data_IF_771842805206
#
_entry.id   IF_771842805206
#
_cell.length_a   1.000
_cell.length_b   1.000
_cell.length_c   1.000
_cell.angle_alpha   90.00
_cell.angle_beta   90.00
_cell.angle_gamma   90.00
#
_symmetry.space_group_name_H-M   'P 1'
#
loop_
_entity.id
_entity.type
_entity.pdbx_description
1 polymer ?
#
# COMPACT_ATOMS: atom_id res chain seq x y z
N UNK A 1 35.65 43.20 -37.54
CA UNK A 1 35.58 45.11 -37.24
C UNK A 1 34.73 45.26 -36.11
N UNK A 2 35.51 45.31 -34.71
CA UNK A 2 36.22 46.77 -34.77
C UNK A 2 35.09 47.52 -34.26
N UNK A 3 34.83 48.10 -33.25
CA UNK A 3 36.18 49.15 -32.15
C UNK A 3 35.15 49.20 -30.92
N UNK A 4 35.97 48.82 -30.02
CA UNK A 4 36.67 49.94 -28.91
C UNK A 4 35.55 50.83 -28.50
N UNK A 5 35.46 51.50 -27.14
CA UNK A 5 36.52 52.17 -25.96
C UNK A 5 36.04 52.75 -24.69
N UNK A 6 36.68 52.93 -23.84
CA UNK A 6 36.97 53.83 -22.51
C UNK A 6 35.51 54.55 -22.33
N UNK A 7 35.39 54.44 -20.23
CA UNK A 7 36.37 54.98 -19.88
C UNK A 7 36.36 56.31 -19.17
N UNK A 8 36.21 56.27 -18.01
CA UNK A 8 36.45 57.61 -17.21
C UNK A 8 36.41 57.65 -15.90
N UNK A 9 37.32 57.72 -14.63
CA UNK A 9 37.29 57.85 -13.26
C UNK A 9 37.51 58.82 -13.03
N UNK A 10 36.53 59.81 -12.29
CA UNK A 10 37.30 60.84 -11.68
C UNK A 10 37.09 61.36 -9.79
N UNK A 11 38.07 60.89 -9.36
CA UNK A 11 38.63 61.24 -7.70
C UNK A 11 38.09 62.90 -7.42
N UNK A 12 37.92 63.57 -6.34
CA UNK A 12 38.19 64.81 -5.71
C UNK A 12 37.57 64.52 -4.38
N UNK A 13 38.29 64.11 -3.55
CA UNK A 13 39.07 64.98 -2.48
C UNK A 13 38.27 66.03 -1.55
N UNK A 14 38.36 65.58 -0.52
CA UNK A 14 38.58 66.64 1.32
C UNK A 14 38.48 67.44 0.98
N UNK A 15 37.74 68.31 2.42
CA UNK A 15 37.74 69.25 2.60
C UNK A 15 37.85 69.55 4.39
N UNK A 16 38.99 69.53 5.50
CA UNK A 16 38.48 69.86 6.46
C UNK A 16 38.29 71.42 6.37
N UNK A 17 37.37 72.01 7.72
CA UNK A 17 37.54 72.56 8.41
C UNK A 17 37.87 72.27 10.44
N UNK A 18 38.50 72.54 10.99
CA UNK A 18 38.49 73.09 12.26
C UNK A 18 38.38 74.38 13.08
N UNK A 19 37.57 73.99 14.00
CA UNK A 19 36.98 75.65 14.62
C UNK A 19 37.28 75.15 16.29
N UNK A 20 38.12 75.59 17.16
CA UNK A 20 38.76 75.35 18.40
C UNK A 20 37.20 76.59 19.47
N UNK A 21 37.55 76.05 20.63
CA UNK A 21 37.44 76.70 21.66
C UNK A 21 36.26 76.91 22.56
N UNK A 22 36.03 76.19 23.64
CA UNK A 22 35.93 76.97 25.28
C UNK A 22 35.81 75.93 25.91
N UNK A 23 36.36 75.88 26.86
CA UNK A 23 36.85 75.25 28.33
C UNK A 23 35.79 75.71 28.98
N UNK A 24 35.02 75.13 29.94
CA UNK A 24 34.39 75.81 31.12
C UNK A 24 34.17 74.08 32.22
N UNK A 25 35.22 74.43 32.84
CA UNK A 25 35.16 73.23 33.93
C UNK A 25 34.18 73.33 35.01
N UNK A 26 33.28 72.21 35.43
CA UNK A 26 32.26 71.74 36.58
C UNK A 26 32.93 70.29 36.88
N UNK A 27 33.32 70.07 38.01
CA UNK A 27 32.89 69.19 39.08
C UNK A 27 32.10 67.93 38.37
N UNK A 28 33.94 66.98 39.45
CA UNK A 28 33.78 65.56 39.56
C UNK A 28 32.52 65.05 40.12
N UNK A 29 31.39 63.92 39.40
CA UNK A 29 30.68 63.31 39.83
C UNK A 29 31.01 61.76 39.70
N UNK A 30 30.99 61.06 40.27
CA UNK A 30 31.47 59.56 40.73
C UNK A 30 30.35 58.81 40.28
N UNK A 31 30.41 58.25 38.88
CA UNK A 31 29.36 57.60 38.58
C UNK A 31 30.02 56.09 38.02
N UNK A 32 29.83 55.17 38.97
CA UNK A 32 30.04 53.80 39.02
C UNK A 32 29.77 53.27 37.63
N UNK A 33 30.31 52.17 36.78
CA UNK A 33 30.41 51.37 35.61
C UNK A 33 29.09 50.71 35.81
N UNK A 34 27.73 50.86 34.90
CA UNK A 34 27.27 50.50 34.74
C UNK A 34 27.48 48.40 33.79
N UNK A 35 27.56 47.96 34.31
CA UNK A 35 28.05 46.73 33.65
C UNK A 35 26.41 46.52 32.92
N UNK A 36 27.19 46.77 31.49
CA UNK A 36 26.31 45.98 29.99
C UNK A 36 26.16 43.72 30.30
N UNK A 37 24.63 44.35 31.00
CA UNK A 37 24.18 42.75 31.15
C UNK A 37 24.23 42.55 29.04
N UNK A 38 25.36 41.61 28.51
CA UNK A 38 25.22 40.81 27.75
C UNK A 38 23.78 39.91 28.01
N UNK A 39 23.02 40.67 27.00
CA UNK A 39 22.03 39.39 26.25
C UNK A 39 22.44 38.05 25.68
N UNK A 40 22.81 36.83 26.44
CA UNK A 40 23.09 35.63 26.30
C UNK A 40 22.03 35.41 25.34
N UNK A 41 22.62 35.74 23.82
CA UNK A 41 21.36 34.62 22.51
C UNK A 41 21.42 33.46 22.72
N UNK A 42 20.53 32.25 23.51
CA UNK A 42 20.59 31.18 23.68
C UNK A 42 20.26 30.55 22.19
N UNK A 43 20.86 30.56 21.41
CA UNK A 43 20.21 29.89 20.14
C UNK A 43 19.09 28.96 20.29
N UNK A 44 18.05 28.62 20.25
CA UNK A 44 17.14 27.38 20.39
C UNK A 44 17.91 26.29 19.42
N UNK A 45 18.34 25.45 19.52
CA UNK A 45 18.78 24.57 19.15
C UNK A 45 17.12 23.91 18.32
N UNK A 46 17.27 23.43 16.72
CA UNK A 46 16.17 23.50 16.50
C UNK A 46 15.56 22.18 16.74
N UNK A 47 14.03 22.41 17.59
CA UNK A 47 13.92 21.07 17.86
C UNK A 47 13.48 19.75 16.38
N UNK A 48 14.31 18.73 16.87
CA UNK A 48 13.99 18.54 15.17
C UNK A 48 12.90 17.44 15.63
N UNK A 49 11.81 17.33 15.16
CA UNK A 49 10.79 16.71 14.84
C UNK A 49 10.82 15.25 14.68
N UNK A 50 9.64 14.45 15.33
CA UNK A 50 9.93 13.09 15.05
C UNK A 50 10.50 12.55 14.05
N UNK A 51 11.64 11.23 13.90
CA UNK A 51 11.54 10.56 12.33
C UNK A 51 10.58 10.21 12.37
N UNK A 52 9.89 10.39 11.06
CA UNK A 52 8.76 9.24 10.41
C UNK A 52 9.17 8.15 9.47
N UNK A 53 8.83 6.91 9.86
CA UNK A 53 9.21 6.19 8.71
C UNK A 53 8.09 5.70 7.59
N UNK A 54 8.40 5.85 6.64
CA UNK A 54 7.61 5.19 5.57
C UNK A 54 7.24 3.78 5.53
N UNK A 55 5.70 3.08 5.80
CA UNK A 55 5.14 1.93 5.20
C UNK A 55 5.72 1.69 4.07
N UNK A 56 6.17 0.50 3.80
CA UNK A 56 6.46 -0.04 2.65
C UNK A 56 5.51 -0.73 1.79
N UNK A 57 4.52 -1.36 2.32
CA UNK A 57 3.40 -1.19 0.98
C UNK A 57 1.82 -0.52 1.30
N UNK A 58 2.18 0.35 2.17
CA UNK A 58 1.48 1.39 2.22
C UNK A 58 1.72 3.71 1.65
N UNK A 59 2.61 3.14 2.01
CA UNK A 59 3.37 4.66 2.25
C UNK A 59 3.03 5.62 3.09
N UNK A 60 2.32 5.35 4.33
CA UNK A 60 1.48 5.59 5.38
C UNK A 60 2.97 6.02 6.38
N UNK A 61 2.99 7.24 6.99
CA UNK A 61 3.96 7.61 7.78
C UNK A 61 4.19 7.10 9.25
N UNK A 62 4.42 6.85 9.77
CA UNK A 62 4.69 6.36 11.15
C UNK A 62 5.93 6.83 11.94
N UNK A 63 5.44 6.80 13.43
CA UNK A 63 7.08 6.84 14.52
C UNK A 63 7.80 6.11 14.56
N UNK A 64 6.94 4.75 14.26
CA UNK A 64 7.60 3.00 14.52
C UNK A 64 7.97 2.45 13.28
N UNK A 65 9.28 1.97 12.60
CA UNK A 65 9.69 1.69 11.44
C UNK A 65 9.18 0.48 11.46
N UNK A 66 8.50 -0.30 10.51
CA UNK A 66 8.02 -1.76 10.28
C UNK A 66 8.66 -2.65 9.77
N UNK A 67 9.34 -3.49 10.54
CA UNK A 67 10.72 -4.07 10.61
C UNK A 67 9.96 -5.91 10.15
N UNK A 68 8.55 -5.69 10.68
CA UNK A 68 7.96 -6.98 10.55
C UNK A 68 7.83 -7.73 9.12
N UNK A 69 8.29 -9.01 9.33
CA UNK A 69 7.56 -10.04 7.70
C UNK A 69 6.46 -10.01 7.44
N UNK A 70 5.92 -9.58 6.35
CA UNK A 70 4.94 -9.99 5.50
C UNK A 70 3.74 -10.80 5.90
N UNK A 71 2.54 -11.11 6.05
CA UNK A 71 1.56 -12.73 5.80
C UNK A 71 0.76 -12.28 4.49
N UNK A 72 0.71 -13.54 4.08
CA UNK A 72 -0.05 -13.44 2.90
C UNK A 72 -1.13 -14.43 3.19
N UNK A 73 -2.37 -13.87 3.33
CA UNK A 73 -3.33 -15.23 3.19
C UNK A 73 -4.49 -15.26 2.21
N UNK A 74 -4.91 -16.33 1.49
CA UNK A 74 -5.88 -16.49 0.65
C UNK A 74 -6.74 -16.78 1.90
N UNK A 75 -7.66 -15.78 1.58
CA UNK A 75 -9.16 -15.58 1.66
C UNK A 75 -10.33 -16.00 0.76
N UNK A 76 -10.94 -16.61 1.44
CA UNK A 76 -12.43 -17.14 0.93
C UNK A 76 -12.89 -15.68 0.49
N UNK A 77 -14.07 -15.59 -1.01
CA UNK A 77 -14.45 -14.75 -1.42
C UNK A 77 -16.11 -14.99 -2.14
N UNK A 78 -16.46 -15.95 -1.50
CA UNK A 78 -17.58 -16.67 -1.71
C UNK A 78 -18.66 -15.97 -1.16
N UNK A 79 -19.88 -15.71 -1.10
CA UNK A 79 -21.05 -14.92 -0.91
C UNK A 79 -21.05 -15.69 0.75
N UNK A 80 -20.61 -17.54 0.91
CA UNK A 80 -21.29 -17.52 2.11
C UNK A 80 -19.88 -17.43 3.31
N UNK A 81 -18.82 -16.77 2.93
CA UNK A 81 -17.67 -16.46 3.63
C UNK A 81 -17.68 -15.01 3.86
N UNK A 82 -18.81 -14.11 3.81
CA UNK A 82 -18.69 -12.87 3.75
C UNK A 82 -19.82 -12.61 5.48
N UNK A 83 -19.31 -11.25 5.57
CA UNK A 83 -18.01 -10.66 5.93
C UNK A 83 -17.08 -11.36 6.66
N UNK A 84 -15.77 -11.24 5.98
CA UNK A 84 -14.19 -11.78 6.35
C UNK A 84 -13.76 -11.00 7.34
N UNK A 85 -13.13 -11.81 8.05
CA UNK A 85 -12.43 -11.37 9.46
C UNK A 85 -10.82 -10.70 9.02
N UNK A 86 -10.60 -9.82 9.36
CA UNK A 86 -8.94 -8.97 9.03
C UNK A 86 -8.81 -8.53 8.39
N UNK A 87 -9.78 -8.42 6.83
CA UNK A 87 -9.62 -8.10 5.60
C UNK A 87 -9.24 -6.32 5.76
N UNK A 88 -9.91 -5.77 6.68
CA UNK A 88 -9.95 -4.51 6.46
C UNK A 88 -9.10 -3.87 7.55
N UNK A 89 -7.80 -4.47 7.69
CA UNK A 89 -6.37 -4.51 8.20
C UNK A 89 -5.59 -4.69 7.10
N UNK A 90 -5.68 -5.36 6.15
CA UNK A 90 -4.95 -5.67 4.73
C UNK A 90 -4.27 -4.62 4.08
N UNK A 91 -2.73 -4.27 3.99
CA UNK A 91 -2.08 -2.95 3.05
C UNK A 91 -2.51 -3.44 1.66
N UNK A 92 -2.51 -4.68 1.26
CA UNK A 92 -2.64 -4.71 -0.15
C UNK A 92 -3.57 -5.74 0.08
N UNK A 93 -4.66 -5.93 -1.35
CA UNK A 93 -5.68 -6.85 -1.64
C UNK A 93 -5.71 -7.31 -2.44
N UNK A 94 -4.69 -9.07 -3.03
CA UNK A 94 -5.24 -9.35 -4.53
C UNK A 94 -6.35 -9.81 -4.72
N UNK A 95 -7.32 -9.52 -5.89
CA UNK A 95 -8.47 -10.45 -6.19
C UNK A 95 -8.02 -10.78 -7.41
N UNK A 96 -8.39 -12.62 -7.32
CA UNK A 96 -7.81 -12.85 -8.54
C UNK A 96 -9.07 -14.15 -8.82
N UNK A 97 -9.05 -14.70 -10.44
CA UNK A 97 -10.24 -15.73 -10.56
C UNK A 97 -9.17 -16.91 -10.00
N UNK A 98 -10.61 -18.02 -9.62
CA UNK A 98 -9.67 -19.24 -8.84
C UNK A 98 -10.30 -20.32 -9.51
N UNK A 99 -11.54 -20.81 -9.37
CA UNK A 99 -11.91 -21.57 -10.63
C UNK A 99 -13.19 -20.69 -11.04
N UNK A 100 -13.35 -20.60 -12.61
CA UNK A 100 -14.07 -20.01 -13.69
C UNK A 100 -14.23 -18.77 -13.11
N UNK A 101 -15.80 -18.21 -12.82
CA UNK A 101 -15.80 -16.51 -12.49
C UNK A 101 -15.36 -16.08 -10.62
N UNK A 102 -15.86 -17.27 -10.18
CA UNK A 102 -14.86 -17.58 -8.63
C UNK A 102 -13.57 -16.90 -8.55
N UNK A 103 -13.72 -15.42 -7.82
CA UNK A 103 -12.43 -15.11 -7.21
C UNK A 103 -12.18 -15.56 -5.67
N UNK A 104 -10.97 -15.77 -5.51
CA UNK A 104 -10.00 -15.46 -4.35
C UNK A 104 -9.56 -14.25 -3.98
N UNK A 105 -9.41 -14.07 -2.59
CA UNK A 105 -8.67 -12.83 -2.13
C UNK A 105 -7.44 -13.40 -1.54
N UNK A 106 -6.61 -12.21 -1.81
CA UNK A 106 -5.18 -12.76 -1.47
C UNK A 106 -4.61 -11.35 -0.18
N UNK A 107 -5.03 -11.30 1.21
CA UNK A 107 -4.96 -10.00 1.60
C UNK A 107 -3.11 -10.44 2.26
N UNK A 108 -2.72 -9.06 2.27
CA UNK A 108 -1.43 -8.98 2.74
C UNK A 108 -1.17 -8.11 4.13
N UNK A 109 -0.20 -8.47 5.05
CA UNK A 109 -0.41 -8.09 6.22
C UNK A 109 0.89 -7.94 6.59
N UNK A 110 1.08 -6.50 6.70
CA UNK A 110 2.50 -5.88 6.87
C UNK A 110 2.84 -5.22 8.43
N UNK A 111 1.93 -3.47 7.90
CA UNK A 111 1.84 -2.71 8.75
C UNK A 111 1.23 -3.36 10.24
N UNK A 112 0.35 -3.84 10.02
CA UNK A 112 -0.63 -4.73 11.02
C UNK A 112 -0.78 -5.87 10.82
N UNK A 113 -0.76 -6.87 11.72
CA UNK A 113 -1.31 -8.24 11.62
C UNK A 113 -3.01 -8.48 12.38
N UNK A 114 -3.87 -8.97 11.75
CA UNK A 114 -4.78 -8.40 12.74
C UNK A 114 -5.38 -9.90 13.74
N UNK A 115 -6.03 -9.69 14.58
CA UNK A 115 -6.31 -10.59 15.72
C UNK A 115 -6.92 -11.85 15.30
N UNK A 116 -7.29 -12.20 14.20
CA UNK A 116 -7.78 -13.13 13.23
C UNK A 116 -8.41 -13.00 11.98
N UNK A 117 -7.70 -13.83 11.07
CA UNK A 117 -7.85 -13.81 9.31
C UNK A 117 -8.64 -15.30 9.20
N UNK A 118 -9.53 -14.50 8.18
CA UNK A 118 -10.22 -15.35 7.71
C UNK A 118 -11.98 -15.60 6.84
N UNK A 119 -12.57 -16.57 6.12
CA UNK A 119 -12.55 -17.97 6.16
C UNK A 119 -10.82 -18.18 5.06
N UNK A 120 -10.29 -18.45 5.64
CA UNK A 120 -8.75 -19.07 4.83
C UNK A 120 -9.39 -20.17 3.85
N UNK A 121 -8.60 -20.06 2.49
CA UNK A 121 -9.04 -21.15 1.53
C UNK A 121 -7.72 -21.30 0.91
N UNK A 122 -8.04 -22.38 -0.45
CA UNK A 122 -6.94 -23.37 -0.79
C UNK A 122 -6.08 -22.14 -1.50
N UNK A 123 -4.87 -22.82 -1.48
CA UNK A 123 -3.64 -22.24 -2.39
C UNK A 123 -3.51 -22.74 -4.22
N UNK A 124 -3.42 -21.39 -4.82
CA UNK A 124 -2.84 -21.97 -6.17
C UNK A 124 -1.67 -21.58 -6.56
N UNK A 125 -0.98 -21.95 -7.65
CA UNK A 125 0.62 -22.00 -8.01
C UNK A 125 1.13 -20.48 -8.32
N UNK A 126 0.47 -19.68 -8.94
CA UNK A 126 0.25 -18.16 -8.82
C UNK A 126 -0.26 -17.54 -8.13
N UNK A 127 -0.74 -17.87 -6.70
CA UNK A 127 -0.70 -17.58 -5.34
C UNK A 127 0.27 -16.98 -4.79
N UNK A 128 1.35 -18.32 -4.90
CA UNK A 128 2.42 -18.84 -4.16
C UNK A 128 3.50 -18.45 -4.31
N UNK A 129 3.53 -18.07 -5.70
CA UNK A 129 4.49 -17.42 -6.78
C UNK A 129 4.07 -15.55 -5.99
N UNK A 130 2.75 -15.03 -6.21
CA UNK A 130 3.01 -13.61 -5.72
C UNK A 130 3.40 -13.59 -3.78
N UNK A 131 3.19 -15.11 -3.61
CA UNK A 131 3.85 -14.67 -2.09
C UNK A 131 5.29 -14.87 -2.11
N UNK A 132 6.05 -15.23 -3.52
CA UNK A 132 7.57 -15.77 -3.25
C UNK A 132 8.12 -14.42 -3.65
N UNK A 133 7.25 -13.86 -4.58
CA UNK A 133 7.82 -12.01 -5.07
C UNK A 133 7.99 -11.16 -3.95
N UNK A 134 6.72 -11.33 -2.97
CA UNK A 134 6.91 -10.41 -1.69
C UNK A 134 7.81 -11.21 -0.22
N UNK A 135 8.51 -12.21 -0.65
CA UNK A 135 8.73 -13.18 0.86
C UNK A 135 7.85 -12.72 2.04
N UNK A 136 6.69 -12.98 1.68
CA UNK A 136 5.53 -13.08 2.42
C UNK A 136 5.75 -14.28 2.55
N UNK A 137 5.01 -14.62 4.39
CA UNK A 137 4.51 -15.96 4.95
C UNK A 137 3.55 -16.00 4.67
N UNK A 138 3.18 -17.18 3.96
CA UNK A 138 1.96 -17.88 3.57
C UNK A 138 1.58 -18.37 4.17
N UNK A 139 -0.01 -18.11 4.20
CA UNK A 139 -1.22 -19.29 5.02
C UNK A 139 -2.33 -19.65 3.93
N UNK A 140 -2.53 -20.51 4.20
CA UNK A 140 -3.51 -21.13 3.11
C UNK A 140 -4.43 -22.44 3.81
N UNK A 141 -5.46 -22.70 3.47
CA UNK A 141 -6.24 -24.24 3.89
C UNK A 141 -6.66 -24.99 2.77
N UNK A 142 -6.00 -25.56 2.27
CA UNK A 142 -5.67 -26.98 1.13
C UNK A 142 -5.04 -26.16 -0.01
N UNK A 143 -4.91 -26.85 -1.38
CA UNK A 143 -4.23 -26.13 -2.56
C UNK A 143 -4.81 -27.08 -3.92
N UNK A 144 -4.18 -26.83 -4.67
CA UNK A 144 -4.53 -26.92 -6.58
C UNK A 144 -3.21 -28.07 -6.25
N UNK A 145 -3.28 -29.16 -6.79
CA UNK A 145 -1.94 -29.74 -7.33
C UNK A 145 -0.80 -29.43 -7.51
N UNK A 146 -0.66 -28.16 -7.89
CA UNK A 146 0.90 -27.44 -8.07
C UNK A 146 1.28 -27.32 -6.99
N UNK A 147 0.58 -26.19 -6.51
CA UNK A 147 0.15 -25.51 -4.95
C UNK A 147 0.94 -26.57 -4.31
N UNK A 148 0.39 -27.55 -4.29
CA UNK A 148 0.39 -28.84 -3.15
C UNK A 148 2.15 -29.04 -3.03
N UNK A 149 2.32 -29.11 -4.74
CA UNK A 149 4.13 -29.63 -4.63
C UNK A 149 5.04 -28.12 -4.33
N UNK A 150 4.37 -27.26 -4.32
CA UNK A 150 5.61 -25.69 -4.03
C UNK A 150 5.29 -25.90 -2.59
N UNK A 151 4.60 -25.61 -2.01
CA UNK A 151 4.30 -25.61 -0.76
C UNK A 151 5.18 -26.91 0.22
N UNK A 152 4.87 -28.45 -0.35
CA UNK A 152 5.53 -29.43 0.16
C UNK A 152 7.42 -29.22 -0.10
N UNK A 153 7.72 -28.20 -0.96
CA UNK A 153 9.14 -28.31 -1.14
C UNK A 153 9.33 -26.86 -0.50
N UNK A 154 8.93 -26.46 0.21
CA UNK A 154 9.14 -25.07 1.16
C UNK A 154 9.55 -24.26 -0.23
N UNK A 155 8.96 -23.90 -1.41
CA UNK A 155 9.03 -23.08 -1.91
C UNK A 155 8.60 -21.42 -1.53
N UNK A 156 7.59 -21.20 -0.56
CA UNK A 156 7.48 -20.41 0.11
C UNK A 156 7.49 -20.45 1.52
N UNK A 157 8.02 -20.43 2.90
CA UNK A 157 7.37 -20.32 3.77
C UNK A 157 6.26 -20.06 4.44
N UNK A 158 5.21 -21.20 4.63
CA UNK A 158 3.96 -21.22 4.82
C UNK A 158 3.33 -22.31 6.03
N UNK A 159 2.30 -22.35 6.28
CA UNK A 159 1.31 -23.20 7.14
C UNK A 159 -0.10 -23.42 6.15
N UNK A 160 -0.66 -24.75 6.42
CA UNK A 160 -1.17 -25.20 5.54
C UNK A 160 -2.28 -25.92 6.59
N UNK A 161 -3.65 -25.10 6.12
CA UNK A 161 -4.65 -26.34 7.56
C UNK A 161 -5.21 -27.46 7.31
N UNK A 162 -4.86 -28.26 5.81
CA UNK A 162 -4.59 -29.15 5.42
C UNK A 162 -3.61 -30.28 6.60
N UNK A 163 -2.40 -29.50 7.52
CA UNK A 163 -1.84 -30.53 8.07
C UNK A 163 -1.47 -29.68 9.61
N UNK A 164 -2.71 -28.72 9.33
CA UNK A 164 -2.60 -28.01 11.03
C UNK A 164 -4.28 -27.61 11.43
N UNK A 165 -5.08 -28.11 10.62
CA UNK A 165 -6.33 -27.99 11.14
C UNK A 165 -6.64 -28.89 12.69
N UNK A 166 -7.76 -27.98 13.31
CA UNK A 166 -7.92 -28.07 15.06
C UNK A 166 -6.55 -28.11 15.62
N UNK A 167 -5.50 -27.31 15.18
CA UNK A 167 -4.58 -26.50 15.95
C UNK A 167 -4.01 -25.22 15.37
N UNK A 168 -3.59 -25.01 14.49
CA UNK A 168 -3.06 -23.79 14.61
C UNK A 168 -4.49 -23.04 13.65
N UNK A 169 -5.23 -23.72 13.02
CA UNK A 169 -6.80 -23.48 11.97
C UNK A 169 -7.48 -23.88 13.10
N UNK A 170 -8.68 -22.89 13.52
CA UNK A 170 -10.10 -23.28 13.89
C UNK A 170 -10.89 -23.12 13.47
N UNK A 171 -12.09 -24.06 13.46
CA UNK A 171 -13.11 -24.26 12.49
C UNK A 171 -14.56 -23.17 13.06
N UNK A 172 -14.67 -22.24 12.84
CA UNK A 172 -15.86 -21.65 13.30
C UNK A 172 -17.48 -22.37 13.14
N UNK A 173 -18.17 -22.23 14.34
CA UNK A 173 -19.54 -23.10 14.10
C UNK A 173 -20.66 -22.08 13.82
N UNK A 174 -20.08 -20.89 13.21
CA UNK A 174 -21.39 -20.07 12.43
C UNK A 174 -21.55 -20.34 11.12
N UNK A 175 -20.50 -20.81 10.63
CA UNK A 175 -20.38 -21.16 8.94
C UNK A 175 -20.14 -22.86 9.02
N UNK A 176 -20.47 -23.17 7.87
CA UNK A 176 -20.17 -24.40 7.31
C UNK A 176 -18.90 -24.74 6.19
N UNK A 177 -18.28 -25.68 6.74
CA UNK A 177 -17.34 -26.19 5.50
C UNK A 177 -17.75 -26.01 3.64
N UNK A 178 -17.13 -25.74 3.17
CA UNK A 178 -15.64 -24.76 3.50
C UNK A 178 -15.14 -23.36 3.60
N UNK A 179 -16.25 -22.44 3.93
CA UNK A 179 -16.13 -21.27 4.37
C UNK A 179 -16.41 -20.82 5.56
N UNK A 180 -15.10 -21.96 6.81
CA UNK A 180 -15.43 -21.78 7.98
C UNK A 180 -14.50 -21.80 8.91
N UNK A 181 -12.71 -21.59 8.06
CA UNK A 181 -11.49 -22.29 9.20
C UNK A 181 -11.08 -20.17 8.83
N UNK A 182 -10.21 -19.95 10.33
CA UNK A 182 -9.87 -19.69 10.60
C UNK A 182 -8.82 -19.47 11.13
N UNK A 183 -7.94 -18.21 11.40
CA UNK A 183 -6.32 -18.47 12.34
C UNK A 183 -6.27 -16.91 13.15
N UNK A 184 -5.95 -17.18 14.13
CA UNK A 184 -5.71 -16.04 15.26
C UNK A 184 -4.40 -15.65 14.57
N UNK A 185 -3.77 -14.24 15.07
CA UNK A 185 -2.66 -13.77 15.17
C UNK A 185 -1.28 -14.63 15.69
N UNK A 186 -1.82 -14.75 17.27
CA UNK A 186 -0.70 -15.64 17.92
C UNK A 186 -0.84 -17.19 17.27
N UNK A 187 -1.25 -17.94 15.98
CA UNK A 187 -1.55 -18.88 15.56
C UNK A 187 -0.63 -18.81 14.45
N UNK A 188 -0.62 -17.72 13.69
CA UNK A 188 0.22 -17.48 12.08
C UNK A 188 1.77 -17.38 13.21
N UNK A 189 1.84 -16.60 14.22
CA UNK A 189 3.24 -16.52 14.84
C UNK A 189 3.58 -17.86 15.20
N UNK A 190 2.87 -18.77 16.23
CA UNK A 190 3.10 -20.24 16.47
C UNK A 190 3.71 -20.70 15.19
N UNK A 191 3.04 -20.80 14.14
CA UNK A 191 3.16 -20.89 12.57
C UNK A 191 4.75 -20.63 12.29
N UNK A 192 5.19 -19.58 12.31
CA UNK A 192 6.21 -19.07 12.37
C UNK A 192 7.55 -19.52 12.65
N UNK A 193 7.18 -19.62 13.79
CA UNK A 193 8.17 -20.68 14.73
C UNK A 193 8.36 -21.87 14.85
N UNK A 194 7.26 -22.51 14.40
CA UNK A 194 6.84 -24.25 14.17
C UNK A 194 7.72 -24.35 12.58
N UNK A 195 7.82 -23.42 11.76
CA UNK A 195 8.49 -23.44 10.59
C UNK A 195 9.77 -23.02 10.28
N UNK A 196 10.11 -22.42 11.17
CA UNK A 196 11.91 -22.05 11.88
C UNK A 196 11.54 -20.70 10.54
N UNK A 197 10.81 -19.93 10.36
CA UNK A 197 10.55 -19.13 9.43
C UNK A 197 11.08 -17.39 10.15
N UNK A 198 11.70 -16.85 9.18
CA UNK A 198 12.17 -15.33 9.81
C UNK A 198 10.91 -14.38 9.91
N UNK A 199 10.78 -13.60 11.27
CA UNK A 199 9.79 -12.71 11.18
C UNK A 199 10.31 -11.31 10.70
N UNK A 200 11.44 -11.36 10.22
CA UNK A 200 11.63 -9.96 10.13
C UNK A 200 11.53 -9.44 8.07
N UNK A 201 11.46 -8.69 8.00
CA UNK A 201 11.16 -7.82 6.40
C UNK A 201 12.60 -7.98 6.20
N UNK A 202 12.66 -8.75 4.65
CA UNK A 202 13.90 -8.87 3.96
C UNK A 202 13.44 -8.40 2.69
N UNK A 203 12.42 -8.32 1.88
CA UNK A 203 12.09 -7.46 0.62
C UNK A 203 11.20 -5.96 0.97
N UNK A 204 11.96 -5.11 0.26
CA UNK A 204 11.16 -3.38 0.11
C UNK A 204 10.13 -4.02 -0.93
N UNK A 205 8.76 -3.48 -1.18
CA UNK A 205 8.70 -2.70 -3.01
C UNK A 205 9.00 -1.98 -3.20
N UNK A 206 8.97 -1.68 -4.62
CA UNK A 206 9.05 -1.09 -5.29
C UNK A 206 8.22 0.07 -5.63
N UNK A 207 7.42 0.27 -4.47
CA UNK A 207 6.09 1.14 -4.68
C UNK A 207 6.83 2.54 -4.79
N UNK A 208 6.02 3.12 -5.46
CA UNK A 208 5.97 4.85 -5.08
C UNK A 208 4.87 5.47 -4.49
N UNK A 209 4.97 6.45 -3.57
CA UNK A 209 3.73 7.10 -2.58
C UNK A 209 3.76 8.34 -3.12
N UNK A 210 2.85 9.43 -3.20
CA UNK A 210 2.76 10.50 -3.28
C UNK A 210 3.05 11.25 -1.65
N UNK A 211 3.45 12.51 -2.24
CA UNK A 211 3.61 13.59 -0.81
C UNK A 211 1.91 13.84 -0.15
N UNK A 212 1.39 14.22 -1.42
CA UNK A 212 0.00 14.86 -1.10
C UNK A 212 -0.91 14.04 -1.94
N UNK A 213 -2.76 14.26 -1.43
CA UNK A 213 -3.23 13.62 -2.28
C UNK A 213 -3.77 14.12 -3.55
N UNK A 214 -3.57 15.52 -3.61
CA UNK A 214 -3.82 17.04 -4.48
C UNK A 214 -3.02 16.66 -5.66
N UNK A 215 -1.99 15.83 -5.51
CA UNK A 215 -0.88 15.41 -6.70
C UNK A 215 -1.71 14.20 -7.31
N UNK A 216 -2.64 13.99 -6.80
CA UNK A 216 -3.53 12.53 -7.82
C UNK A 216 -4.81 12.95 -8.38
N UNK A 217 -5.04 14.40 -8.15
CA UNK A 217 -6.34 14.68 -8.96
C UNK A 217 -5.55 15.12 -10.47
N UNK A 218 -5.42 14.30 -11.28
CA UNK A 218 -5.00 14.52 -12.55
C UNK A 218 -5.16 13.39 -13.16
N UNK A 219 -6.28 13.32 -14.08
CA UNK A 219 -7.13 12.27 -14.54
C UNK A 219 -8.25 12.74 -15.36
N UNK A 220 -8.99 11.67 -15.53
CA UNK A 220 -10.28 11.25 -15.79
C UNK A 220 -11.20 11.18 -14.52
N UNK A 221 -12.25 12.03 -14.53
CA UNK A 221 -13.33 11.74 -12.66
C UNK A 221 -13.60 10.61 -13.02
N UNK A 222 -13.39 9.37 -12.01
CA UNK A 222 -13.92 7.93 -11.58
C UNK A 222 -14.56 8.20 -10.06
N UNK A 223 -15.60 8.67 -9.74
CA UNK A 223 -16.47 8.71 -8.70
C UNK A 223 -16.67 7.22 -7.83
N UNK A 224 -17.83 6.66 -9.57
CA UNK A 224 -17.77 5.48 -9.38
C UNK A 224 -17.58 4.40 -10.29
N UNK A 225 -16.82 3.05 -10.01
CA UNK A 225 -16.16 2.23 -10.76
C UNK A 225 -16.63 0.71 -10.29
N UNK A 226 -16.74 0.26 -11.53
CA UNK A 226 -17.53 -1.37 -11.01
C UNK A 226 -16.38 -2.44 -11.68
N UNK A 227 -16.41 -3.60 -11.39
CA UNK A 227 -15.06 -4.38 -11.58
C UNK A 227 -15.83 -5.39 -11.85
N UNK A 228 -15.66 -6.37 -13.07
CA UNK A 228 -16.91 -7.94 -13.16
C UNK A 228 -15.24 -9.24 -12.90
N UNK A 229 -15.92 -9.99 -12.91
CA UNK A 229 -15.57 -11.46 -12.76
C UNK A 229 -16.36 -12.43 -13.89
N UNK A 230 -17.31 -11.90 -14.67
CA UNK A 230 -18.44 -12.51 -15.15
C UNK A 230 -19.22 -12.17 -15.07
N UNK A 231 -20.48 -12.85 -15.30
CA UNK A 231 -21.97 -12.31 -15.05
C UNK A 231 -22.58 -12.42 -13.77
N UNK A 232 -21.71 -13.47 -12.80
CA UNK A 232 -22.18 -13.62 -11.16
C UNK A 232 -22.43 -11.91 -10.81
N UNK A 233 -23.39 -11.97 -10.57
CA UNK A 233 -23.04 -10.40 -9.34
C UNK A 233 -22.75 -10.63 -8.19
N UNK A 234 -22.40 -11.85 -7.91
CA UNK A 234 -21.84 -12.09 -6.48
C UNK A 234 -20.45 -12.10 -6.59
N UNK A 235 -19.56 -12.07 -7.77
CA UNK A 235 -18.59 -11.56 -8.16
C UNK A 235 -17.61 -10.56 -8.92
N UNK A 236 -18.69 -9.09 -8.72
CA UNK A 236 -19.21 -8.03 -9.33
C UNK A 236 -18.69 -7.08 -8.41
N UNK A 237 -17.75 -6.47 -8.24
CA UNK A 237 -16.87 -5.27 -6.76
C UNK A 237 -17.79 -4.02 -7.97
N UNK A 238 -18.49 -2.98 -7.00
CA UNK A 238 -18.36 -1.76 -7.03
C UNK A 238 -17.66 -1.07 -6.13
N UNK A 239 -16.87 0.03 -6.39
CA UNK A 239 -16.75 1.01 -5.38
C UNK A 239 -16.82 2.65 -5.67
N UNK A 240 -17.37 3.03 -4.72
CA UNK A 240 -18.09 4.26 -4.63
C UNK A 240 -16.56 5.69 -3.79
N UNK A 241 -15.86 6.49 -4.30
CA UNK A 241 -15.31 7.70 -3.74
C UNK A 241 -15.87 8.31 -2.80
N UNK A 242 -15.47 8.36 -1.47
CA UNK A 242 -16.01 9.13 -0.63
C UNK A 242 -14.78 10.56 -0.70
N UNK A 243 -15.24 11.81 -1.26
CA UNK A 243 -14.13 12.78 -1.53
C UNK A 243 -13.66 13.65 0.29
N UNK A 244 -14.74 13.65 1.25
CA UNK A 244 -14.24 13.54 2.24
C UNK A 244 -13.22 13.01 3.10
N UNK A 245 -13.26 11.87 3.10
CA UNK A 245 -12.12 11.11 3.58
C UNK A 245 -11.00 10.51 2.21
N UNK A 246 -11.03 11.09 0.88
CA UNK A 246 -10.35 10.38 0.20
C UNK A 246 -10.22 9.18 0.17
N UNK A 247 -11.03 8.67 0.12
CA UNK A 247 -10.88 6.97 0.07
C UNK A 247 -12.05 6.21 -0.83
N UNK A 248 -12.08 5.23 -1.06
CA UNK A 248 -13.14 4.12 -1.79
C UNK A 248 -13.55 3.52 -0.74
N UNK A 249 -15.23 2.92 -1.11
CA UNK A 249 -15.77 2.08 -0.06
C UNK A 249 -16.04 0.89 -1.42
N UNK A 250 -15.79 -0.31 -0.90
CA UNK A 250 -16.38 -1.46 -1.66
C UNK A 250 -17.33 -1.98 -1.36
N UNK A 251 -18.12 -2.05 -2.85
CA UNK A 251 -19.56 -3.01 -2.34
C UNK A 251 -19.51 -4.40 -3.35
N UNK A 252 -20.51 -5.11 -2.76
CA UNK A 252 -21.08 -6.24 -3.66
C UNK A 252 -22.31 -6.25 -3.54
N UNK A 253 -23.11 -6.37 -4.85
CA UNK A 253 -24.51 -6.25 -4.84
C UNK A 253 -25.57 -4.95 -3.85
N UNK A 254 -24.44 -4.28 -4.04
CA UNK A 254 -25.19 -2.74 -3.24
C UNK A 254 -24.84 -2.60 -1.59
N UNK A 255 -24.15 -4.21 -1.14
CA UNK A 255 -23.64 -3.87 -0.05
C UNK A 255 -22.50 -3.80 0.28
N UNK A 256 -22.22 -2.58 1.48
CA UNK A 256 -21.20 -2.30 1.91
C UNK A 256 -20.00 -3.10 2.06
N UNK A 257 -18.71 -3.45 1.97
CA UNK A 257 -17.86 -4.91 2.15
C UNK A 257 -17.31 -4.43 3.66
N UNK A 258 -17.79 -4.74 4.99
CA UNK A 258 -17.29 -4.66 5.94
C UNK A 258 -16.43 -5.77 6.94
N UNK A 259 -15.39 -5.25 7.43
CA UNK A 259 -14.79 -6.32 8.13
C UNK A 259 -15.04 -6.92 9.70
N UNK A 260 -15.65 -8.58 9.24
CA UNK A 260 -16.16 -9.35 10.44
C UNK A 260 -16.05 -8.70 11.74
N UNK A 261 -14.70 -8.20 12.36
CA UNK A 261 -14.05 -8.41 13.54
C UNK A 261 -14.20 -7.04 14.20
N UNK A 262 -14.57 -5.84 13.16
CA UNK A 262 -15.13 -4.68 14.07
C UNK A 262 -16.40 -4.03 13.35
N UNK A 263 -16.72 -4.61 12.27
CA UNK A 263 -17.73 -4.15 11.41
C UNK A 263 -18.06 -3.23 10.42
N UNK A 264 -16.42 -2.43 10.41
CA UNK A 264 -16.13 -1.13 9.93
C UNK A 264 -15.66 -1.38 8.39
N UNK A 265 -16.15 -0.44 7.51
CA UNK A 265 -16.03 -0.37 6.07
C UNK A 265 -14.67 -0.95 5.91
N UNK A 266 -14.50 -1.17 4.51
CA UNK A 266 -13.24 -1.51 3.90
C UNK A 266 -12.82 -0.30 3.07
N UNK A 267 -12.02 0.73 3.70
CA UNK A 267 -11.39 1.82 2.76
C UNK A 267 -10.32 1.62 2.33
N UNK A 268 -9.84 2.06 0.98
CA UNK A 268 -8.97 2.12 0.02
C UNK A 268 -8.84 3.37 -0.50
N UNK A 269 -7.35 3.32 -0.65
CA UNK A 269 -6.96 4.72 -1.27
C UNK A 269 -6.81 4.32 -2.58
N UNK A 270 -6.17 3.30 -3.17
CA UNK A 270 -6.17 2.87 -4.61
C UNK A 270 -6.82 1.65 -4.72
N UNK A 271 -7.32 1.91 -6.01
CA UNK A 271 -7.72 0.39 -6.55
C UNK A 271 -7.03 0.42 -7.74
N UNK A 272 -6.19 -0.72 -8.20
CA UNK A 272 -5.53 -0.87 -9.18
C UNK A 272 -6.29 -2.15 -9.95
N UNK A 273 -6.36 -2.16 -11.05
CA UNK A 273 -7.28 -3.38 -12.14
C UNK A 273 -5.30 -3.72 -13.04
N UNK A 274 -5.36 -5.05 -13.60
CA UNK A 274 -4.21 -5.55 -13.87
C UNK A 274 -4.43 -6.48 -15.21
N UNK A 275 -4.55 -6.58 -16.01
CA UNK A 275 -5.12 -7.36 -17.59
C UNK A 275 -4.18 -8.20 -17.48
N UNK A 276 -4.84 -9.76 -17.46
CA UNK A 276 -3.59 -10.52 -17.83
C UNK A 276 -4.00 -11.72 -18.51
N UNK A 277 -3.30 -12.59 -19.54
CA UNK A 277 -4.33 -14.15 -19.64
C UNK A 277 -4.47 -14.95 -19.13
N UNK A 278 -5.76 -15.47 -19.04
CA UNK A 278 -6.30 -16.38 -18.14
C UNK A 278 -6.81 -17.73 -19.31
N UNK A 279 -6.75 -19.18 -18.15
CA UNK A 279 -6.92 -20.23 -19.16
C UNK A 279 -7.46 -20.96 -18.08
N UNK A 280 -8.46 -21.82 -18.22
CA UNK A 280 -9.19 -23.06 -17.93
C UNK A 280 -8.62 -24.01 -17.82
N UNK A 281 -7.63 -24.85 -16.68
CA UNK A 281 -7.32 -25.70 -16.89
C UNK A 281 -7.17 -26.88 -17.08
N UNK A 282 -8.73 -26.99 -16.11
CA UNK A 282 -9.36 -28.34 -16.08
C UNK A 282 -10.76 -28.11 -15.72
N UNK A 283 -11.36 -29.71 -15.71
CA UNK A 283 -12.87 -29.81 -15.46
C UNK A 283 -13.53 -29.04 -14.82
N UNK A 284 -12.94 -29.00 -13.38
CA UNK A 284 -13.31 -28.59 -12.08
C UNK A 284 -13.23 -26.72 -12.04
N UNK A 285 -12.56 -26.42 -13.23
CA UNK A 285 -12.58 -25.16 -13.76
C UNK A 285 -11.63 -24.07 -12.92
N UNK A 286 -10.54 -25.19 -12.50
CA UNK A 286 -9.34 -23.73 -11.93
C UNK A 286 -8.33 -23.31 -13.63
N UNK A 287 -8.13 -21.93 -12.98
CA UNK A 287 -7.58 -20.68 -13.98
C UNK A 287 -6.30 -21.24 -13.81
N UNK A 288 -4.87 -20.91 -14.76
CA UNK A 288 -4.12 -20.46 -14.60
C UNK A 288 -4.02 -18.93 -14.98
N UNK A 289 -3.28 -18.10 -14.46
CA UNK A 289 -3.48 -16.87 -14.24
C UNK A 289 -1.89 -16.38 -14.79
N UNK A 290 -1.48 -15.72 -15.80
CA UNK A 290 0.12 -15.25 -16.32
C UNK A 290 -0.04 -14.03 -15.29
N UNK A 291 1.13 -14.08 -14.24
CA UNK A 291 1.42 -13.10 -13.68
C UNK A 291 3.16 -12.77 -13.88
N UNK A 292 3.48 -12.83 -14.84
CA UNK A 292 4.73 -12.91 -15.28
C UNK A 292 5.11 -11.80 -16.65
N UNK A 293 3.74 -11.77 -17.38
CA UNK A 293 4.04 -10.79 -18.66
C UNK A 293 4.01 -9.36 -18.92
N UNK A 294 3.18 -9.16 -17.49
CA UNK A 294 3.41 -7.68 -17.38
C UNK A 294 2.04 -6.93 -18.32
N UNK A 295 1.66 -6.14 -18.32
CA UNK A 295 0.00 -5.66 -19.60
C UNK A 295 -0.39 -4.42 -19.22
N UNK A 296 -0.99 -4.11 -19.48
CA UNK A 296 -2.20 -3.09 -19.37
C UNK A 296 -2.94 -2.98 -18.10
N UNK A 297 -3.16 -1.73 -17.90
CA UNK A 297 -3.44 -1.33 -15.97
C UNK A 297 -4.45 -0.25 -16.37
N UNK A 298 -4.80 0.22 -14.91
CA UNK A 298 -5.67 0.46 -14.86
C UNK A 298 -5.59 1.52 -13.40
N UNK A 299 -5.19 3.02 -12.52
CA UNK A 299 -5.11 3.21 -11.29
C UNK A 299 -6.04 3.78 -11.18
N UNK A 300 -7.30 3.97 -9.85
CA UNK A 300 -7.85 4.79 -9.23
C UNK A 300 -8.07 5.29 -7.82
N UNK A 301 -7.26 6.70 -7.92
CA UNK A 301 -7.10 7.21 -6.65
C UNK A 301 -7.32 8.54 -6.59
N UNK A 302 -7.85 8.98 -5.69
CA UNK A 302 -8.45 10.13 -5.06
C UNK A 302 -9.91 11.02 -6.45
N UNK A 303 -10.72 9.88 -6.56
CA UNK A 303 -11.94 10.02 -7.83
C UNK A 303 -11.10 10.34 -8.85
N UNK A 304 -10.00 9.78 -9.48
CA UNK A 304 -9.16 9.65 -10.82
C UNK A 304 -9.26 8.57 -11.13
N UNK A 305 -8.93 8.08 -11.96
CA UNK A 305 -8.35 7.39 -13.12
C UNK A 305 -7.41 7.39 -14.25
N UNK A 306 -6.41 6.79 -13.98
CA UNK A 306 -5.29 6.57 -15.02
C UNK A 306 -5.46 5.70 -15.90
N UNK A 307 -4.54 5.65 -17.13
CA UNK A 307 -4.33 3.91 -17.61
C UNK A 307 -2.92 3.92 -17.33
N UNK A 308 -2.52 3.14 -16.68
CA UNK A 308 -1.05 2.88 -16.57
C UNK A 308 -0.80 1.26 -16.87
N UNK A 309 0.32 1.18 -17.03
CA UNK A 309 1.04 -0.47 -17.14
C UNK A 309 1.13 -1.35 -15.98
N UNK A 310 1.12 -2.55 -15.83
CA UNK A 310 1.87 -3.27 -14.75
C UNK A 310 3.04 -4.18 -15.55
N UNK A 311 3.58 -4.72 -14.86
CA UNK A 311 4.84 -5.55 -15.04
C UNK A 311 5.38 -6.25 -13.56
N UNK A 312 5.66 -7.59 -13.45
CA UNK A 312 6.40 -8.47 -13.00
C UNK A 312 7.92 -8.06 -12.56
N UNK A 313 8.04 -7.20 -11.44
CA UNK A 313 9.17 -6.77 -11.02
C UNK A 313 9.90 -7.95 -9.54
N UNK A 314 10.37 -8.72 -10.08
CA UNK A 314 11.29 -9.49 -8.93
C UNK A 314 10.25 -10.55 -8.45
N UNK A 315 8.86 -10.90 -9.43
CA UNK A 315 7.74 -11.54 -8.54
C UNK A 315 6.71 -10.54 -7.76
N UNK A 316 6.82 -9.57 -7.99
CA UNK A 316 6.03 -8.09 -7.35
C UNK A 316 5.04 -7.56 -8.65
N UNK A 317 4.28 -7.59 -8.41
CA UNK A 317 3.57 -7.28 -9.71
C UNK A 317 3.14 -5.50 -8.92
N UNK A 318 3.75 -4.29 -10.03
CA UNK A 318 4.09 -3.26 -9.65
C UNK A 318 3.32 -2.37 -10.70
N UNK A 319 2.69 -1.37 -10.51
CA UNK A 319 2.04 -0.46 -11.19
C UNK A 319 2.81 0.43 -12.27
N UNK A 320 3.10 0.50 -13.40
CA UNK A 320 3.75 1.50 -13.69
C UNK A 320 3.16 2.22 -14.61
N UNK A 321 3.86 3.89 -14.64
CA UNK A 321 3.60 4.72 -15.30
C UNK A 321 4.67 5.62 -16.14
N UNK A 322 4.44 5.52 -17.40
CA UNK A 322 5.61 5.80 -18.33
C UNK A 322 7.24 5.73 -17.76
N UNK A 323 7.03 4.04 -17.84
CA UNK A 323 8.47 3.36 -17.38
C UNK A 323 8.93 3.74 -16.03
N UNK A 324 8.03 4.36 -15.60
CA UNK A 324 8.77 4.20 -13.95
C UNK A 324 7.33 3.57 -12.96
N UNK A 325 7.55 3.43 -11.58
CA UNK A 325 6.43 2.56 -10.88
C UNK A 325 5.62 4.02 -10.30
N UNK A 326 4.02 3.46 -11.04
CA UNK A 326 3.35 4.57 -10.91
C UNK A 326 3.09 4.99 -9.41
N UNK A 327 2.34 6.44 -8.96
CA UNK A 327 2.66 6.78 -7.72
C UNK A 327 1.34 6.42 -7.13
N UNK A 328 1.42 6.02 -5.78
CA UNK A 328 0.09 5.89 -5.20
C UNK A 328 -0.56 6.59 -4.09
N UNK A 329 -1.56 6.98 -4.02
CA UNK A 329 -1.95 7.62 -2.89
C UNK A 329 -1.45 6.50 -1.09
N UNK A 330 -0.79 7.40 -0.44
CA UNK A 330 -0.86 6.95 0.92
C UNK A 330 -1.49 6.14 1.27
N UNK A 331 -2.08 4.83 1.55
CA UNK A 331 -3.01 3.91 2.38
C UNK A 331 -3.28 2.47 1.90
N UNK A 332 -4.30 2.16 1.96
CA UNK A 332 -4.47 0.22 1.36
C UNK A 332 -4.77 0.37 -0.13
N UNK A 333 -4.69 -0.55 -0.22
CA UNK A 333 -4.38 -0.61 -2.19
C UNK A 333 -5.82 -2.22 -2.47
N UNK A 334 -6.18 -2.15 -3.51
CA UNK A 334 -7.03 -3.25 -3.83
C UNK A 334 -6.51 -3.62 -5.15
N UNK A 335 -5.82 -4.78 -5.82
CA UNK A 335 -5.44 -5.23 -7.21
C UNK A 335 -6.64 -6.25 -7.34
N UNK A 336 -7.24 -5.84 -8.51
CA UNK A 336 -8.05 -6.96 -9.71
C UNK A 336 -6.84 -7.17 -10.21
N UNK A 337 -6.86 -8.65 -10.57
CA UNK A 337 -6.17 -9.10 -11.75
C UNK A 337 -7.38 -10.03 -12.84
N UNK A 338 -7.55 -9.08 -13.72
CA UNK A 338 -8.73 -9.51 -14.62
C UNK A 338 -8.15 -9.99 -16.13
N UNK A 339 -8.71 -10.83 -16.53
CA UNK A 339 -8.71 -11.79 -17.53
C UNK A 339 -8.67 -11.04 -19.52
N UNK A 340 -7.62 -11.32 -19.64
CA UNK A 340 -7.51 -10.20 -21.22
C UNK A 340 -8.83 -10.78 -22.39
N UNK A 341 -9.56 -11.80 -21.57
CA UNK A 341 -10.95 -11.92 -22.32
C UNK A 341 -11.82 -12.44 -21.38
N UNK A 342 -13.05 -11.03 -21.12
CA UNK A 342 -13.59 -10.52 -22.52
C UNK A 342 -12.93 -8.93 -22.49
N UNK A 343 -11.27 -8.94 -21.39
CA UNK A 343 -10.86 -7.92 -21.65
C UNK A 343 -11.03 -6.72 -21.00
N UNK A 344 -10.40 -5.85 -20.06
CA UNK A 344 -10.49 -4.63 -18.92
C UNK A 344 -11.44 -3.74 -19.63
N UNK A 345 -11.69 -3.08 -21.04
CA UNK A 345 -12.70 -2.53 -21.65
C UNK A 345 -14.20 -2.90 -21.44
N UNK A 346 -14.76 -4.64 -21.46
CA UNK A 346 -16.22 -5.09 -20.61
C UNK A 346 -15.76 -5.55 -19.24
N UNK A 347 -14.45 -6.00 -18.81
CA UNK A 347 -14.75 -6.23 -17.17
C UNK A 347 -14.98 -4.81 -16.47
N UNK A 348 -14.25 -4.18 -16.67
CA UNK A 348 -14.48 -2.60 -15.83
C UNK A 348 -15.19 -1.30 -16.53
N UNK A 349 -15.70 -0.76 -15.93
CA UNK A 349 -16.71 0.32 -16.07
C UNK A 349 -16.64 1.34 -14.97
N UNK A 350 -16.63 2.98 -15.15
CA UNK A 350 -16.18 3.67 -14.40
C UNK A 350 -17.32 4.77 -14.65
N UNK A 351 -17.42 5.90 -13.93
CA UNK A 351 -18.50 7.11 -14.22
C UNK A 351 -17.87 8.27 -13.16
N UNK A 352 -18.37 9.58 -13.66
CA UNK A 352 -18.38 10.58 -13.27
C UNK A 352 -18.43 10.63 -11.65
#
# INVERSE_FOLDING_TARGET
MEKRMRGWLLLIAILLLAACSKEEKVEDDVHEPIEEEQEVVVEEEPVQGPTLYKAPFTGVLSEEESTRRAVLATINNHPLARPQSGIGDADIVYELAAEGNITRILALFQSELPEEIGPIRSARDYFVHISKGLDAFYVAHGYSPDAKQMLQNRFVDNINGMQYDGTLFNRSKERRAPHNSYITKDNVLAGMEKTNSSTELSVIPRFSFLESIEDAKIGDIASMLVVRYGTDPDFTSTYSYDAEKGTYNRMVKGIVTVDKSNEKPVELSNILIFETAHRTIDNVGRQSVDIESGGKGMLFHAGIEKEIEWENSGGILTPMENGVPAELVPGKTWIHIVSTHPGMGTSVTYTP
#
